data_IF_387008274185
#
_entry.id   IF_387008274185
#
_cell.length_a   1.000
_cell.length_b   1.000
_cell.length_c   1.000
_cell.angle_alpha   90.00
_cell.angle_beta   90.00
_cell.angle_gamma   90.00
#
_symmetry.space_group_name_H-M   'P 1'
#
loop_
_entity.id
_entity.type
_entity.pdbx_description
1 polymer ?
#
# COMPACT_ATOMS: atom_id res chain seq x y z
N UNK A 1 3.33 -89.56 -2.21
CA UNK A 1 3.04 -89.15 -0.92
C UNK A 1 2.69 -88.11 -1.01
N UNK A 2 1.91 -87.12 -0.47
CA UNK A 2 1.52 -86.56 0.63
C UNK A 2 2.33 -85.79 1.56
N UNK A 3 1.97 -84.76 1.97
CA UNK A 3 0.95 -83.63 1.90
C UNK A 3 1.35 -82.58 2.58
N UNK A 4 0.45 -81.47 2.23
CA UNK A 4 0.21 -80.39 2.95
C UNK A 4 0.97 -79.71 3.82
N UNK A 5 1.07 -78.41 4.04
CA UNK A 5 0.84 -77.49 4.80
C UNK A 5 0.86 -76.11 4.69
N UNK A 6 -0.81 -75.41 4.74
CA UNK A 6 -1.29 -74.30 4.59
C UNK A 6 -0.81 -73.40 4.93
N UNK A 7 -0.46 -71.58 4.46
CA UNK A 7 -0.35 -70.72 4.78
C UNK A 7 -1.01 -69.66 4.29
N UNK A 8 -1.64 -69.46 5.85
CA UNK A 8 -2.85 -68.40 5.44
C UNK A 8 -2.90 -67.31 4.92
N UNK A 9 -4.04 -66.53 4.12
CA UNK A 9 -4.50 -65.38 3.78
C UNK A 9 -4.92 -64.81 4.76
N UNK A 10 -3.24 -63.71 5.40
CA UNK A 10 -3.88 -62.31 6.43
C UNK A 10 -2.63 -61.20 5.67
N UNK A 11 -2.97 -60.62 4.18
CA UNK A 11 -2.36 -59.33 4.30
C UNK A 11 -3.44 -58.51 3.03
N UNK A 12 -4.79 -58.12 3.85
CA UNK A 12 -5.76 -57.52 2.88
C UNK A 12 -6.38 -56.59 3.76
N UNK A 13 -5.69 -55.66 4.68
CA UNK A 13 -6.58 -54.70 5.45
C UNK A 13 -5.43 -53.59 5.60
N UNK A 14 -5.06 -53.31 4.64
CA UNK A 14 -3.95 -51.25 5.05
C UNK A 14 -4.60 -50.92 3.33
N UNK A 15 -5.56 -50.37 2.91
CA UNK A 15 -5.64 -49.24 2.00
C UNK A 15 -5.10 -48.03 2.40
N UNK A 16 -4.33 -47.70 1.87
CA UNK A 16 -3.81 -46.32 2.67
C UNK A 16 -5.31 -45.49 2.68
N UNK A 17 -5.78 -44.72 3.76
CA UNK A 17 -7.23 -44.15 3.64
C UNK A 17 -6.46 -42.70 2.60
N UNK A 18 -6.81 -42.39 1.49
CA UNK A 18 -6.61 -40.93 0.66
C UNK A 18 -7.80 -40.49 1.26
N UNK A 19 -6.97 -39.08 1.82
CA UNK A 19 -7.92 -37.82 2.21
C UNK A 19 -8.12 -37.51 0.36
N UNK A 20 -9.51 -37.16 0.67
CA UNK A 20 -10.45 -36.12 -1.18
C UNK A 20 -9.77 -34.97 -0.60
N UNK A 21 -8.49 -34.69 -0.69
CA UNK A 21 -8.17 -33.45 -0.91
C UNK A 21 -6.56 -33.32 -1.86
N UNK A 22 -7.05 -34.07 -3.03
CA UNK A 22 -5.84 -33.16 -4.05
C UNK A 22 -7.26 -32.24 -4.99
N UNK A 23 -8.11 -31.93 -4.68
CA UNK A 23 -8.72 -31.54 -5.98
C UNK A 23 -8.34 -29.84 -6.05
N UNK A 24 -7.64 -29.31 -5.11
CA UNK A 24 -7.19 -28.03 -5.99
C UNK A 24 -5.91 -27.09 -6.50
N UNK A 25 -5.26 -27.96 -7.26
CA UNK A 25 -3.97 -27.76 -7.18
C UNK A 25 -3.67 -27.66 -8.76
N UNK A 26 -4.94 -27.94 -9.62
CA UNK A 26 -4.71 -27.69 -11.17
C UNK A 26 -5.22 -26.79 -11.79
N UNK A 27 -6.31 -26.05 -10.98
CA UNK A 27 -7.13 -24.91 -11.97
C UNK A 27 -6.83 -23.73 -12.52
N UNK A 28 -5.53 -23.56 -12.23
CA UNK A 28 -4.62 -22.35 -12.80
C UNK A 28 -3.94 -22.45 -14.14
N UNK A 29 -3.83 -23.08 -14.59
CA UNK A 29 -3.27 -23.63 -15.94
C UNK A 29 -3.60 -24.34 -16.95
N UNK A 30 -5.14 -24.47 -16.77
CA UNK A 30 -6.07 -25.09 -17.92
C UNK A 30 -6.83 -24.23 -18.87
N UNK A 31 -6.39 -22.31 -18.27
CA UNK A 31 -7.08 -21.60 -19.05
C UNK A 31 -6.74 -21.44 -20.59
N UNK A 32 -7.76 -21.75 -21.51
CA UNK A 32 -7.35 -21.47 -23.42
C UNK A 32 -6.71 -20.66 -23.08
N UNK A 33 -5.34 -20.81 -24.20
CA UNK A 33 -4.61 -19.55 -24.41
C UNK A 33 -5.00 -18.27 -25.30
N UNK A 34 -6.30 -18.38 -25.79
CA UNK A 34 -6.77 -17.25 -26.21
C UNK A 34 -7.67 -16.50 -25.36
N UNK A 35 -7.70 -17.19 -23.93
CA UNK A 35 -8.31 -15.92 -23.34
C UNK A 35 -6.95 -15.50 -22.05
N UNK A 36 -5.78 -15.55 -22.94
CA UNK A 36 -4.41 -15.11 -21.68
C UNK A 36 -4.27 -13.49 -22.89
N UNK A 37 -3.98 -12.59 -21.78
CA UNK A 37 -3.59 -11.69 -22.45
C UNK A 37 -2.22 -11.69 -23.18
N UNK A 38 -1.89 -11.13 -25.14
CA UNK A 38 -1.50 -10.98 -25.80
C UNK A 38 -0.67 -9.58 -26.51
N UNK A 39 -0.23 -9.66 -27.34
CA UNK A 39 0.48 -8.59 -27.73
C UNK A 39 -0.36 -7.69 -28.32
N UNK A 40 -0.05 -6.37 -28.41
CA UNK A 40 -0.52 -5.06 -29.06
C UNK A 40 -1.38 -5.11 -29.74
N UNK A 41 -2.77 -5.05 -29.82
CA UNK A 41 -3.78 -5.14 -31.11
C UNK A 41 -3.45 -3.88 -32.35
N UNK A 42 -3.64 -4.47 -33.56
CA UNK A 42 -2.77 -3.27 -34.44
C UNK A 42 -3.84 -3.40 -35.86
N UNK A 43 -5.10 -4.05 -35.79
CA UNK A 43 -5.53 -4.12 -36.85
C UNK A 43 -7.30 -4.48 -36.40
N UNK A 44 -8.14 -3.69 -36.40
CA UNK A 44 -9.78 -3.61 -36.28
C UNK A 44 -10.01 -4.76 -36.16
N UNK A 45 -9.70 -5.91 -36.30
CA UNK A 45 -10.43 -6.71 -36.11
C UNK A 45 -9.51 -7.75 -34.84
N UNK A 46 -8.71 -7.66 -34.74
CA UNK A 46 -7.90 -8.06 -33.55
C UNK A 46 -8.21 -7.53 -32.21
N UNK A 47 -8.76 -6.21 -32.34
CA UNK A 47 -9.36 -5.18 -31.11
C UNK A 47 -10.73 -5.30 -30.98
N UNK A 48 -11.66 -6.02 -31.95
CA UNK A 48 -12.64 -6.25 -31.77
C UNK A 48 -12.76 -8.06 -31.17
N UNK A 49 -11.81 -8.76 -31.51
CA UNK A 49 -11.51 -10.63 -30.76
C UNK A 49 -11.24 -9.64 -29.14
N UNK A 50 -9.80 -8.83 -29.04
CA UNK A 50 -9.56 -8.64 -27.77
C UNK A 50 -10.78 -8.00 -27.00
N UNK A 51 -11.60 -7.08 -27.45
CA UNK A 51 -12.41 -6.18 -26.70
C UNK A 51 -13.87 -7.91 -26.41
N UNK A 52 -13.96 -8.30 -27.15
CA UNK A 52 -14.70 -9.74 -26.82
C UNK A 52 -14.08 -10.61 -25.77
N UNK A 53 -12.74 -10.82 -25.99
CA UNK A 53 -11.81 -11.86 -24.85
C UNK A 53 -12.10 -11.06 -23.27
N UNK A 54 -12.08 -9.66 -23.26
CA UNK A 54 -12.12 -9.11 -22.09
C UNK A 54 -13.69 -8.35 -21.57
N UNK A 55 -14.54 -9.06 -22.41
CA UNK A 55 -16.02 -8.83 -22.46
C UNK A 55 -16.55 -7.26 -22.37
N UNK A 56 -15.68 -6.82 -23.09
CA UNK A 56 -16.06 -5.40 -24.00
C UNK A 56 -16.34 -4.75 -24.78
N UNK A 57 -17.79 -3.57 -24.93
CA UNK A 57 -17.87 -3.81 -26.20
C UNK A 57 -16.73 -2.93 -27.12
N UNK A 58 -16.26 -2.97 -28.58
CA UNK A 58 -15.32 -2.34 -29.02
C UNK A 58 -15.02 -1.17 -28.25
N UNK A 59 -16.40 0.02 -28.94
CA UNK A 59 -15.92 1.59 -28.38
C UNK A 59 -15.68 1.71 -27.28
N UNK A 60 -15.57 0.81 -26.20
CA UNK A 60 -15.21 1.14 -24.84
C UNK A 60 -14.19 0.31 -24.91
N UNK A 61 -13.52 -0.71 -25.18
CA UNK A 61 -12.53 -1.01 -25.23
C UNK A 61 -11.12 -0.36 -26.30
N UNK A 62 -10.10 0.17 -25.15
CA UNK A 62 -9.00 1.32 -25.50
C UNK A 62 -8.06 0.79 -25.06
N UNK A 63 -6.79 0.42 -25.15
CA UNK A 63 -5.27 -0.16 -25.25
C UNK A 63 -4.45 0.88 -24.87
N UNK A 64 -3.93 0.76 -23.64
CA UNK A 64 -2.39 1.49 -23.70
C UNK A 64 -1.18 1.73 -24.69
N UNK A 65 -0.82 2.76 -25.03
CA UNK A 65 0.08 2.88 -25.80
C UNK A 65 1.44 1.84 -25.88
N UNK A 66 1.58 1.57 -27.00
CA UNK A 66 2.74 0.81 -27.30
C UNK A 66 4.12 0.94 -27.76
N UNK A 67 4.38 1.73 -26.43
CA UNK A 67 5.81 2.37 -25.78
C UNK A 67 6.86 1.14 -25.49
N UNK A 68 6.73 0.16 -25.45
CA UNK A 68 7.55 -1.38 -25.49
C UNK A 68 7.59 -1.47 -23.66
N UNK A 69 6.48 -0.63 -23.12
CA UNK A 69 6.65 -1.13 -21.73
C UNK A 69 6.05 -2.79 -20.82
N UNK A 70 4.98 -3.10 -22.13
CA UNK A 70 4.74 -4.85 -22.12
C UNK A 70 3.18 -4.80 -21.70
N UNK A 71 2.35 -3.74 -21.58
CA UNK A 71 1.05 -3.85 -21.19
C UNK A 71 0.00 -4.46 -22.22
N UNK A 72 0.65 -5.08 -23.91
CA UNK A 72 0.19 -5.62 -24.88
C UNK A 72 -1.20 -5.32 -24.76
N UNK A 73 -2.49 -6.29 -25.22
CA UNK A 73 -3.75 -6.12 -25.49
C UNK A 73 -4.57 -5.92 -24.02
N UNK A 74 -3.91 -5.75 -22.88
CA UNK A 74 -4.78 -5.58 -21.67
C UNK A 74 -5.41 -3.61 -21.80
N UNK A 75 -7.01 -4.06 -21.55
CA UNK A 75 -7.90 -2.63 -21.45
C UNK A 75 -7.05 -1.63 -20.56
N UNK A 76 -7.33 -0.11 -21.44
CA UNK A 76 -7.01 0.54 -20.08
C UNK A 76 -8.41 1.17 -19.36
N UNK A 77 -8.72 0.70 -18.68
CA UNK A 77 -9.92 1.21 -17.55
C UNK A 77 -9.63 1.81 -17.18
N UNK A 78 -10.90 2.99 -16.79
CA UNK A 78 -10.71 4.74 -16.30
C UNK A 78 -10.43 4.46 -15.05
N UNK A 79 -9.40 5.55 -14.83
CA UNK A 79 -8.31 5.66 -13.30
C UNK A 79 -9.18 5.65 -12.46
N UNK A 80 -10.41 5.06 -11.86
CA UNK A 80 -11.25 5.47 -10.30
C UNK A 80 -11.08 4.03 -9.43
N UNK A 81 -10.96 4.72 -8.41
CA UNK A 81 -10.83 3.98 -6.92
C UNK A 81 -12.34 3.03 -7.07
N UNK A 82 -12.02 1.56 -6.08
CA UNK A 82 -13.13 1.21 -5.80
C UNK A 82 -13.82 1.73 -4.68
N UNK A 83 -13.59 2.63 -4.02
CA UNK A 83 -14.27 3.54 -3.08
C UNK A 83 -15.30 4.52 -3.81
N UNK A 84 -15.44 5.04 -4.62
CA UNK A 84 -16.26 5.87 -5.66
C UNK A 84 -17.32 4.61 -6.65
N UNK A 85 -17.00 3.71 -6.94
CA UNK A 85 -18.36 2.73 -7.14
C UNK A 85 -19.60 2.74 -6.34
N UNK A 86 -20.41 2.18 -6.65
CA UNK A 86 -21.85 2.24 -5.38
C UNK A 86 -21.78 1.56 -4.09
N UNK A 87 -22.27 1.97 -3.83
CA UNK A 87 -21.77 0.72 -2.45
C UNK A 87 -23.39 -0.32 -1.65
N UNK A 88 -23.97 0.45 -2.88
CA UNK A 88 -25.39 -0.55 -2.13
C UNK A 88 -25.73 -1.22 -3.43
N UNK A 89 -25.22 -1.30 -4.70
CA UNK A 89 -25.19 -2.54 -5.60
C UNK A 89 -24.73 -3.56 -4.96
N UNK A 90 -25.82 -4.99 -5.03
CA UNK A 90 -25.17 -5.95 -4.39
C UNK A 90 -24.11 -6.51 -5.49
N UNK A 91 -22.61 -6.39 -5.03
CA UNK A 91 -21.85 -6.77 -6.26
C UNK A 91 -21.43 -8.02 -5.44
N UNK A 92 -20.84 -9.29 -6.31
CA UNK A 92 -20.20 -10.24 -6.01
C UNK A 92 -19.38 -10.50 -4.87
N UNK A 93 -18.20 -9.74 -5.42
CA UNK A 93 -17.27 -9.88 -4.47
C UNK A 93 -17.74 -8.06 -3.52
N UNK A 94 -18.09 -7.99 -2.77
CA UNK A 94 -18.96 -6.80 -1.81
C UNK A 94 -17.55 -6.47 -1.39
N UNK A 95 -16.74 -6.83 -1.30
CA UNK A 95 -15.23 -6.07 -0.43
C UNK A 95 -14.48 -5.08 -1.82
N UNK A 96 -14.36 -5.49 -2.56
CA UNK A 96 -13.73 -5.03 -3.81
C UNK A 96 -14.52 -4.04 -4.86
N UNK A 97 -16.17 -4.43 -4.38
CA UNK A 97 -17.29 -3.71 -5.07
C UNK A 97 -17.02 -4.27 -6.69
N UNK A 98 -16.50 -5.51 -7.30
CA UNK A 98 -16.34 -5.55 -8.68
C UNK A 98 -17.02 -6.80 -8.42
N UNK A 99 -17.58 -6.73 -9.94
CA UNK A 99 -18.19 -8.40 -10.33
C UNK A 99 -17.58 -9.75 -11.25
N UNK A 100 -18.06 -10.84 -10.98
CA UNK A 100 -17.31 -11.78 -11.76
C UNK A 100 -16.92 -11.43 -13.17
N UNK A 101 -16.19 -11.69 -14.05
CA UNK A 101 -16.05 -11.70 -15.78
C UNK A 101 -16.05 -10.01 -15.94
N UNK A 102 -16.25 -9.21 -15.00
CA UNK A 102 -15.78 -7.64 -15.45
C UNK A 102 -13.81 -8.05 -15.51
N UNK A 103 -13.35 -7.08 -16.72
CA UNK A 103 -12.13 -6.93 -16.55
C UNK A 103 -11.39 -5.61 -15.22
N UNK A 104 -10.31 -6.44 -14.62
CA UNK A 104 -9.79 -5.82 -13.89
C UNK A 104 -8.78 -4.70 -14.59
N UNK A 105 -9.01 -3.12 -13.30
CA UNK A 105 -7.98 -2.65 -13.92
C UNK A 105 -6.53 -2.84 -13.42
N UNK A 106 -5.49 -1.93 -14.40
CA UNK A 106 -4.55 -2.48 -14.37
C UNK A 106 -3.58 -2.31 -13.21
N UNK A 107 -3.80 -1.19 -12.20
CA UNK A 107 -3.22 -0.50 -11.10
C UNK A 107 -4.43 -1.23 -9.67
N UNK A 108 -4.76 -2.91 -10.39
CA UNK A 108 -6.12 -2.45 -9.26
C UNK A 108 -5.39 -2.41 -8.04
N UNK A 109 -4.52 -3.26 -7.73
CA UNK A 109 -3.76 -3.42 -6.44
C UNK A 109 -3.75 -1.78 -5.20
N UNK A 110 -3.19 -0.74 -6.32
CA UNK A 110 -3.63 0.11 -5.84
C UNK A 110 -4.77 1.15 -5.68
N UNK A 111 -6.15 0.89 -6.18
CA UNK A 111 -7.33 1.69 -5.93
C UNK A 111 -8.34 0.59 -5.72
N UNK A 112 -7.81 -0.65 -4.63
CA UNK A 112 -8.09 -0.97 -3.59
C UNK A 112 -9.21 -0.43 -2.56
N UNK A 113 -10.23 -0.67 -1.73
CA UNK A 113 -11.05 0.47 -1.18
C UNK A 113 -10.55 0.69 -0.08
N UNK A 114 -9.02 0.13 0.42
CA UNK A 114 -8.20 0.13 1.54
C UNK A 114 -6.87 1.18 1.51
N UNK A 115 -6.94 1.69 -0.02
CA UNK A 115 -5.54 2.39 -0.61
C UNK A 115 -5.92 3.53 -0.83
N UNK A 116 -5.62 3.93 -2.12
CA UNK A 116 -5.51 5.16 -2.91
C UNK A 116 -7.30 5.49 -3.05
N UNK A 117 -7.51 6.56 -3.05
CA UNK A 117 -8.87 7.13 -3.00
C UNK A 117 -9.30 8.14 -4.35
N UNK A 118 -9.81 8.15 -5.32
CA UNK A 118 -9.96 9.12 -6.48
C UNK A 118 -11.10 9.91 -5.82
N UNK A 119 -12.26 9.37 -4.97
CA UNK A 119 -13.25 10.05 -5.06
C UNK A 119 -13.45 11.86 -5.25
N UNK A 120 -14.34 12.07 -5.71
CA UNK A 120 -14.17 13.69 -5.65
C UNK A 120 -14.73 14.28 -4.24
N UNK A 121 -13.14 15.59 -4.00
CA UNK A 121 -13.79 16.05 -2.84
C UNK A 121 -14.39 17.27 -2.94
N UNK A 122 -14.95 17.84 -2.01
CA UNK A 122 -15.45 19.29 -2.36
C UNK A 122 -14.68 20.52 -2.45
N UNK A 123 -13.90 20.54 -2.04
CA UNK A 123 -12.48 21.46 -2.44
C UNK A 123 -11.71 21.04 -3.05
N UNK A 124 -11.44 22.04 -4.21
CA UNK A 124 -10.46 21.44 -5.33
C UNK A 124 -9.22 20.72 -4.82
N UNK A 125 -8.06 20.29 -5.80
CA UNK A 125 -7.01 19.86 -5.34
C UNK A 125 -6.19 20.89 -4.86
N UNK A 126 -5.81 22.13 -5.47
CA UNK A 126 -4.95 22.96 -5.89
C UNK A 126 -4.57 24.16 -4.69
N UNK A 127 -6.50 24.17 -4.18
CA UNK A 127 -6.89 25.55 -3.01
C UNK A 127 -5.96 24.37 -1.89
N UNK A 128 -6.76 23.23 -1.56
CA UNK A 128 -6.13 22.55 -0.04
C UNK A 128 -4.31 22.38 -0.33
N UNK A 129 -3.98 22.19 -1.15
CA UNK A 129 -2.49 22.60 -1.10
C UNK A 129 -1.92 23.58 -0.43
N UNK A 130 -2.48 24.81 -1.19
CA UNK A 130 -1.99 26.38 -1.11
C UNK A 130 -2.53 26.61 0.54
N UNK A 131 -3.62 25.99 1.35
CA UNK A 131 -3.83 26.44 2.52
C UNK A 131 -3.16 25.73 3.37
N UNK A 132 -2.58 24.33 3.05
CA UNK A 132 -1.57 23.19 3.73
C UNK A 132 -0.33 24.31 3.91
N UNK A 133 -0.07 24.45 2.88
CA UNK A 133 1.37 24.93 2.79
C UNK A 133 1.56 26.15 3.06
N UNK A 134 0.22 27.34 2.65
CA UNK A 134 0.77 28.54 3.53
C UNK A 134 0.52 28.29 5.33
N UNK A 135 -0.36 27.63 5.77
CA UNK A 135 -0.25 27.47 7.21
C UNK A 135 0.63 26.70 8.09
N UNK A 136 1.67 26.03 7.20
CA UNK A 136 2.82 25.37 7.08
C UNK A 136 4.17 26.77 7.47
N UNK A 137 3.91 27.17 6.25
CA UNK A 137 5.12 28.04 5.91
C UNK A 137 4.75 29.48 7.06
N UNK A 138 3.52 29.96 7.25
CA UNK A 138 3.37 30.71 8.38
C UNK A 138 3.47 30.52 9.55
N UNK A 139 3.42 28.89 10.29
CA UNK A 139 3.79 28.73 11.56
C UNK A 139 5.43 28.83 11.03
N UNK A 140 6.03 28.19 10.73
CA UNK A 140 7.49 28.35 10.58
C UNK A 140 7.87 29.46 10.79
N UNK A 141 7.36 30.85 9.66
CA UNK A 141 8.14 31.88 9.88
C UNK A 141 7.58 32.35 11.73
N UNK A 142 6.82 32.24 11.88
CA UNK A 142 6.49 32.97 13.72
C UNK A 142 6.99 32.50 14.44
N UNK A 143 7.75 30.73 14.27
CA UNK A 143 8.27 30.34 15.22
C UNK A 143 9.93 30.78 15.08
N UNK A 144 10.14 31.14 14.03
CA UNK A 144 11.39 31.76 13.70
C UNK A 144 11.37 33.05 14.08
N UNK A 145 10.83 34.25 13.87
CA UNK A 145 10.36 35.26 14.72
C UNK A 145 10.71 35.22 16.08
N UNK A 146 10.30 34.55 16.73
CA UNK A 146 9.73 33.85 18.03
C UNK A 146 11.06 33.85 18.70
N UNK A 147 11.88 33.04 17.77
CA UNK A 147 13.40 32.83 18.46
C UNK A 147 14.65 34.08 18.18
N UNK A 148 14.55 34.48 17.10
CA UNK A 148 14.76 35.99 16.76
C UNK A 148 14.44 37.23 18.08
N UNK A 149 12.93 37.40 18.66
CA UNK A 149 12.81 37.60 19.14
C UNK A 149 12.34 37.36 20.99
N UNK A 150 12.77 36.96 21.88
CA UNK A 150 12.53 35.83 22.68
C UNK A 150 11.98 36.38 23.80
N UNK A 151 11.01 36.12 24.29
CA UNK A 151 10.48 36.70 25.51
C UNK A 151 11.00 35.84 26.45
N UNK A 152 11.40 37.16 27.65
CA UNK A 152 12.00 36.58 28.88
C UNK A 152 11.64 37.12 30.22
N UNK A 153 11.79 36.61 31.54
CA UNK A 153 11.06 37.06 32.47
C UNK A 153 11.85 38.53 32.72
N UNK A 154 11.84 39.28 33.48
CA UNK A 154 12.85 40.47 33.89
C UNK A 154 13.03 39.99 35.34
N UNK A 155 14.27 39.17 35.64
CA UNK A 155 14.92 38.69 36.50
C UNK A 155 16.09 38.36 35.47
N UNK A 156 17.29 39.29 35.95
CA UNK A 156 18.83 38.22 36.61
C UNK A 156 19.32 36.80 36.00
N UNK A 157 20.34 36.48 35.31
CA UNK A 157 20.55 35.15 35.53
C UNK A 157 20.26 34.01 36.85
N UNK A 158 19.97 33.17 37.21
CA UNK A 158 19.97 32.27 38.07
C UNK A 158 21.07 32.28 39.35
N UNK A 159 21.49 32.70 40.21
CA UNK A 159 23.03 32.50 40.55
C UNK A 159 23.05 31.29 41.38
N UNK A 160 23.45 30.73 41.58
CA UNK A 160 24.41 28.97 41.99
C UNK A 160 25.52 29.44 43.06
N UNK A 161 25.47 28.37 44.01
CA UNK A 161 26.46 28.49 45.50
C UNK A 161 27.53 27.83 44.16
N UNK A 162 28.93 27.45 45.17
CA UNK A 162 30.43 26.92 45.04
C UNK A 162 30.43 27.48 43.62
N UNK A 163 31.07 27.86 42.59
CA UNK A 163 30.99 28.16 41.53
C UNK A 163 30.19 27.31 40.45
N UNK A 164 29.17 27.84 40.56
CA UNK A 164 28.13 27.31 39.54
C UNK A 164 28.14 25.98 39.77
N UNK A 165 27.82 25.39 41.08
CA UNK A 165 27.80 23.88 41.75
C UNK A 165 28.94 22.71 40.33
N UNK A 166 30.01 23.66 40.27
CA UNK A 166 30.93 22.92 39.46
C UNK A 166 31.47 21.65 39.77
N UNK A 167 31.65 21.39 41.62
CA UNK A 167 31.67 20.24 41.83
C UNK A 167 30.62 19.02 41.58
N UNK A 168 29.59 19.12 41.37
CA UNK A 168 28.02 18.20 40.80
C UNK A 168 27.90 17.69 39.43
N UNK A 169 28.38 19.20 38.56
CA UNK A 169 28.01 19.33 36.61
C UNK A 169 29.14 18.80 36.29
N UNK A 170 30.33 18.61 37.06
CA UNK A 170 31.63 18.16 36.16
C UNK A 170 32.26 17.17 35.57
N UNK A 171 32.21 16.34 34.93
CA UNK A 171 32.86 15.20 33.74
C UNK A 171 34.13 14.98 34.68
N UNK A 172 35.01 15.84 34.88
CA UNK A 172 36.42 15.53 34.87
C UNK A 172 36.73 15.97 36.42
N UNK A 173 37.34 15.52 37.62
CA UNK A 173 37.69 16.04 38.83
C UNK A 173 38.71 16.92 39.28
N UNK A 174 39.89 17.10 37.89
CA UNK A 174 41.36 17.63 38.41
C UNK A 174 41.40 18.77 37.89
N UNK A 175 40.47 19.58 37.59
CA UNK A 175 40.76 21.02 37.11
C UNK A 175 40.16 22.00 37.81
N UNK A 176 41.04 23.18 38.27
CA UNK A 176 40.61 23.73 39.02
C UNK A 176 39.31 25.04 38.73
N UNK A 177 38.15 24.82 38.96
CA UNK A 177 37.36 25.74 38.54
C UNK A 177 37.14 27.20 38.62
N UNK A 178 37.03 28.10 37.49
CA UNK A 178 36.93 29.37 37.16
C UNK A 178 36.17 29.95 38.73
N UNK A 179 36.77 31.16 40.00
CA UNK A 179 36.09 31.29 40.59
C UNK A 179 34.68 32.13 40.41
N UNK A 180 33.67 32.14 40.50
CA UNK A 180 32.63 32.55 40.95
C UNK A 180 31.62 33.15 41.89
N UNK A 181 31.74 34.89 42.01
CA UNK A 181 31.13 35.02 43.53
C UNK A 181 30.24 35.82 42.94
N UNK A 182 28.96 35.90 43.78
CA UNK A 182 27.47 36.24 44.22
C UNK A 182 27.92 37.42 45.22
N UNK A 183 27.26 38.26 45.31
CA UNK A 183 27.06 39.44 45.74
C UNK A 183 25.74 39.61 46.47
N UNK A 184 25.01 40.52 47.69
CA UNK A 184 23.86 40.58 48.07
C UNK A 184 23.66 41.60 47.70
N UNK A 185 22.46 42.26 46.91
CA UNK A 185 22.39 43.43 46.25
C UNK A 185 21.55 44.96 47.08
#
# INVERSE_FOLDING_TARGET
MASVVARGRLCALLRPFAWPGDGSRRLASELPKHLLPGSYPKTPQEQAAAAKKYNLTLEDYQTYADDGVGYGDYPKLPDQSAQAKDPWYEWDYRELRRNFGEPLHRNFDLFVRSRVDTSPTPVPWHVMKMYFWGFIGITLVMAFVGEMFPAYRPVGPKQFPYNNLDLENRAEPNTEPTPVKHYEI
#
